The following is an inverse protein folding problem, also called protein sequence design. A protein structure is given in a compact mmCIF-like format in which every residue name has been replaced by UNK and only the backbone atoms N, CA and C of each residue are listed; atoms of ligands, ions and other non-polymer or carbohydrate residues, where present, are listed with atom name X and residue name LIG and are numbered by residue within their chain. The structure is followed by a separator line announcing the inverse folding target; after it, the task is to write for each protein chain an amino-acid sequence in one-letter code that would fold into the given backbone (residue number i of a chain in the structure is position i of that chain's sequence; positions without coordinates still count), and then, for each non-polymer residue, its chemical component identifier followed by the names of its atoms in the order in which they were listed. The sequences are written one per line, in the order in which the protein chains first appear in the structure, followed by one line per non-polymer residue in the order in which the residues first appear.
data_IF_416222605583
#
_entry.id   IF_416222605583
#
_cell.length_a   1.000
_cell.length_b   1.000
_cell.length_c   1.000
_cell.angle_alpha   90.00
_cell.angle_beta   90.00
_cell.angle_gamma   90.00
#
_symmetry.space_group_name_H-M   'P 1'
#
loop_
_entity.id
_entity.type
_entity.pdbx_description
1 polymer ?
#
# COMPACT_ATOMS: atom_id res chain seq x y z
N UNK A 1 -3.90 -17.75 -32.30
CA UNK A 1 -3.96 -18.78 -30.70
C UNK A 1 -2.91 -18.02 -30.14
N UNK A 2 -3.05 -17.73 -29.16
CA UNK A 2 -1.97 -17.71 -28.35
C UNK A 2 -1.55 -18.79 -27.57
N UNK A 3 -0.27 -19.67 -27.43
CA UNK A 3 0.41 -20.77 -26.63
C UNK A 3 0.38 -20.19 -25.55
N UNK A 4 -0.60 -20.91 -24.54
CA UNK A 4 -0.61 -21.11 -23.23
C UNK A 4 0.82 -21.42 -22.83
N UNK A 5 2.10 -20.93 -22.95
CA UNK A 5 2.83 -20.82 -21.64
C UNK A 5 2.16 -21.54 -20.42
N UNK A 6 2.86 -22.98 -20.19
CA UNK A 6 2.55 -23.70 -18.75
C UNK A 6 3.21 -23.30 -18.00
N UNK A 7 3.00 -22.47 -17.35
CA UNK A 7 4.04 -21.97 -16.33
C UNK A 7 4.35 -23.01 -15.11
N UNK A 8 5.52 -23.47 -15.86
CA UNK A 8 6.21 -24.20 -14.72
C UNK A 8 6.43 -23.58 -13.25
N UNK A 9 6.16 -24.33 -12.11
CA UNK A 9 6.29 -24.33 -10.60
C UNK A 9 7.08 -25.08 -10.17
N UNK A 10 8.57 -24.46 -10.08
CA UNK A 10 9.53 -25.16 -9.76
C UNK A 10 9.25 -25.73 -8.57
N UNK A 11 8.80 -25.19 -7.30
CA UNK A 11 8.60 -25.65 -6.08
C UNK A 11 7.78 -26.56 -6.00
N UNK A 12 6.46 -27.03 -7.16
CA UNK A 12 5.05 -26.99 -6.69
C UNK A 12 3.95 -26.17 -6.62
N UNK A 13 2.88 -26.43 -7.23
CA UNK A 13 1.71 -25.50 -6.71
C UNK A 13 1.56 -25.00 -5.03
N UNK A 14 1.65 -26.59 -4.54
CA UNK A 14 1.63 -26.18 -2.75
C UNK A 14 2.36 -25.16 -2.10
N UNK A 15 3.51 -24.95 -2.21
CA UNK A 15 4.76 -24.53 -1.93
C UNK A 15 4.21 -23.21 -1.58
N UNK A 16 3.72 -22.52 -3.00
CA UNK A 16 3.24 -21.24 -3.92
C UNK A 16 2.15 -20.64 -3.12
N UNK A 17 1.24 -21.65 -2.96
CA UNK A 17 0.12 -21.56 -2.18
C UNK A 17 0.42 -20.86 -0.77
N UNK A 18 0.94 -21.90 -0.07
CA UNK A 18 1.29 -21.76 1.03
C UNK A 18 2.21 -20.64 1.46
N UNK A 19 2.85 -20.14 0.78
CA UNK A 19 3.80 -18.72 0.84
C UNK A 19 2.67 -17.44 0.74
N UNK A 20 2.35 -17.61 -0.43
CA UNK A 20 1.06 -16.62 -0.35
C UNK A 20 0.01 -16.32 1.03
N UNK A 21 -0.25 -17.25 1.26
CA UNK A 21 -1.36 -17.28 2.80
C UNK A 21 -0.77 -17.18 3.63
N UNK A 22 0.94 -17.02 4.13
CA UNK A 22 1.08 -16.95 4.97
C UNK A 22 1.54 -15.26 5.21
N UNK A 23 2.34 -14.84 3.44
CA UNK A 23 3.02 -13.82 3.64
C UNK A 23 2.71 -12.76 2.89
N UNK A 24 1.49 -12.45 2.72
CA UNK A 24 1.01 -11.51 1.39
C UNK A 24 0.32 -10.52 2.32
N UNK A 25 0.02 -10.54 3.26
CA UNK A 25 -0.26 -9.29 4.72
C UNK A 25 1.69 -8.67 4.89
N UNK A 26 2.48 -9.35 5.09
CA UNK A 26 4.04 -8.88 5.00
C UNK A 26 4.33 -8.19 4.32
N UNK A 27 4.23 -8.61 2.70
CA UNK A 27 4.75 -7.88 1.67
C UNK A 27 3.86 -6.88 1.13
N UNK A 28 2.38 -6.98 1.56
CA UNK A 28 2.03 -5.69 1.36
C UNK A 28 2.64 -4.46 2.39
N UNK A 29 2.81 -5.01 3.73
CA UNK A 29 3.38 -3.82 4.33
C UNK A 29 4.84 -3.46 3.89
N UNK A 30 5.87 -4.66 3.56
CA UNK A 30 7.15 -4.58 3.36
C UNK A 30 7.24 -3.32 1.97
N UNK A 31 5.79 -3.74 0.87
CA UNK A 31 5.68 -3.15 -0.50
C UNK A 31 5.68 -1.32 0.14
N UNK A 32 4.58 -1.20 1.16
CA UNK A 32 4.12 0.24 2.19
C UNK A 32 5.47 0.90 2.52
N UNK A 33 5.85 -0.01 3.31
CA UNK A 33 7.73 0.80 4.00
C UNK A 33 8.13 1.19 3.00
N UNK A 34 8.52 0.40 1.94
CA UNK A 34 9.32 0.47 0.33
C UNK A 34 9.00 2.34 -0.14
N UNK A 35 7.94 2.05 -0.32
CA UNK A 35 7.45 3.54 -0.50
C UNK A 35 7.81 4.43 0.33
N UNK A 36 7.21 4.24 1.88
CA UNK A 36 7.35 5.19 2.56
C UNK A 36 8.98 5.88 2.81
N UNK A 37 9.95 5.13 2.44
CA UNK A 37 11.01 5.21 2.44
C UNK A 37 11.70 6.07 1.31
N UNK A 38 11.38 5.71 -0.12
CA UNK A 38 11.37 6.36 -0.85
C UNK A 38 10.70 8.21 -0.60
N UNK A 39 9.87 8.16 -0.35
CA UNK A 39 8.89 9.34 -0.02
C UNK A 39 9.56 10.15 0.85
N UNK A 40 9.87 9.23 1.84
CA UNK A 40 11.08 10.35 3.12
C UNK A 40 12.39 10.67 2.57
N UNK A 41 12.98 9.56 1.83
CA UNK A 41 14.21 10.36 0.86
C UNK A 41 13.99 11.66 -0.48
N UNK A 42 13.11 11.91 -1.01
CA UNK A 42 12.16 12.64 -1.19
C UNK A 42 12.39 14.18 -0.90
N UNK A 43 11.38 14.04 0.28
CA UNK A 43 11.17 14.81 1.17
C UNK A 43 12.46 15.83 1.75
N UNK A 44 13.47 14.90 2.07
CA UNK A 44 14.86 14.92 2.39
C UNK A 44 15.80 16.30 1.56
N UNK A 45 15.15 16.11 0.27
CA UNK A 45 16.15 16.18 -0.81
C UNK A 45 15.53 17.99 -1.22
N UNK A 46 16.39 18.85 -1.44
CA UNK A 46 15.66 20.23 -1.65
C UNK A 46 14.63 20.24 -3.10
N UNK A 47 13.74 20.70 -3.25
CA UNK A 47 13.33 21.03 -4.33
C UNK A 47 11.57 21.04 -4.09
N UNK A 48 10.98 21.74 -5.08
CA UNK A 48 9.31 21.55 -4.82
C UNK A 48 8.61 20.85 -5.55
N UNK A 49 9.49 20.01 -6.59
CA UNK A 49 9.00 18.70 -7.50
C UNK A 49 9.72 17.60 -6.46
N UNK A 50 10.72 17.36 -6.11
CA UNK A 50 11.04 16.19 -4.93
C UNK A 50 10.16 16.66 -3.45
N UNK A 51 9.64 17.52 -3.00
CA UNK A 51 8.83 17.79 -1.56
C UNK A 51 7.50 17.40 -2.26
N UNK A 52 6.73 17.55 -3.63
CA UNK A 52 5.37 17.28 -3.73
C UNK A 52 5.59 15.70 -3.90
N UNK A 53 6.17 14.90 -4.95
CA UNK A 53 6.55 13.67 -4.88
C UNK A 53 6.84 13.04 -3.81
N UNK A 54 7.89 13.23 -2.55
CA UNK A 54 7.92 12.86 -1.52
C UNK A 54 6.71 12.83 -0.60
N UNK A 55 5.83 14.09 -0.42
CA UNK A 55 4.36 14.07 0.59
C UNK A 55 3.42 13.51 0.01
N UNK A 56 3.11 13.29 -1.56
CA UNK A 56 2.57 12.06 -2.28
C UNK A 56 2.56 10.91 -1.90
N UNK A 57 3.92 10.43 -2.18
CA UNK A 57 4.09 8.97 -2.11
C UNK A 57 4.34 8.49 -0.48
N UNK A 58 4.36 9.09 0.94
CA UNK A 58 4.34 9.38 1.91
C UNK A 58 2.97 9.12 2.15
N UNK A 59 1.28 9.91 1.82
CA UNK A 59 0.20 9.93 2.15
C UNK A 59 -0.28 7.99 1.32
N UNK A 60 0.87 8.06 -0.03
CA UNK A 60 0.17 6.45 -0.33
C UNK A 60 0.82 5.64 0.37
N UNK A 61 1.72 5.74 1.30
CA UNK A 61 2.43 4.95 2.19
C UNK A 61 1.50 4.63 3.66
N UNK A 62 0.80 5.85 3.69
CA UNK A 62 0.70 6.31 5.48
C UNK A 62 -0.99 6.89 4.98
N UNK A 63 -1.53 6.22 4.68
CA UNK A 63 -2.86 6.32 4.13
C UNK A 63 -3.72 6.76 4.95
N UNK A 64 -3.28 6.38 6.29
CA UNK A 64 -4.41 7.08 7.32
C UNK A 64 -4.30 8.47 8.07
N UNK A 65 -3.17 9.20 7.34
CA UNK A 65 -2.71 10.48 7.88
C UNK A 65 -3.79 11.11 7.88
N UNK A 66 -4.71 11.67 7.08
CA UNK A 66 -5.86 12.61 6.74
C UNK A 66 -6.97 12.07 8.12
N UNK A 67 -7.02 10.96 8.68
CA UNK A 67 -7.73 10.70 9.91
C UNK A 67 -7.17 11.37 11.06
N UNK A 68 -6.17 11.83 11.46
CA UNK A 68 -5.50 12.22 12.43
C UNK A 68 -4.74 13.61 12.37
N UNK A 69 -5.78 14.36 11.54
CA UNK A 69 -4.99 15.95 10.92
C UNK A 69 -4.07 15.99 10.21
N UNK A 70 -3.64 15.07 10.07
CA UNK A 70 -2.14 15.31 8.94
C UNK A 70 -2.31 15.87 7.87
N UNK A 71 -1.33 16.67 7.16
CA UNK A 71 -0.07 17.40 8.25
C UNK A 71 -0.40 18.98 8.60
N UNK A 72 -1.61 19.23 8.79
CA UNK A 72 -2.34 20.35 9.85
C UNK A 72 -2.22 20.23 10.68
N UNK A 73 -2.07 19.10 11.74
CA UNK A 73 -1.85 18.99 12.55
C UNK A 73 -0.38 18.61 12.72
N UNK A 74 0.30 18.83 13.90
CA UNK A 74 1.82 18.59 13.91
C UNK A 74 1.68 17.48 15.36
N UNK A 75 3.29 16.67 16.02
CA UNK A 75 3.02 15.86 16.65
C UNK A 75 3.51 14.60 16.77
N UNK A 76 4.33 14.26 17.04
CA UNK A 76 5.03 12.71 17.24
C UNK A 76 4.18 11.67 17.20
N UNK A 77 2.80 11.59 18.63
CA UNK A 77 1.97 10.71 18.38
C UNK A 77 1.03 10.69 17.62
N UNK A 78 0.70 11.60 17.03
CA UNK A 78 -0.10 11.47 15.53
C UNK A 78 0.48 10.82 14.43
N UNK A 79 1.68 11.38 14.40
CA UNK A 79 2.64 10.40 13.46
C UNK A 79 2.23 9.02 13.25
N UNK A 80 2.59 8.29 14.83
CA UNK A 80 2.94 7.35 15.44
C UNK A 80 1.56 6.38 14.99
N UNK A 81 0.23 7.05 15.77
CA UNK A 81 -0.75 6.24 15.85
C UNK A 81 -1.41 6.18 14.14
N UNK A 82 -0.80 7.32 13.04
CA UNK A 82 -1.62 7.17 11.52
C UNK A 82 -0.24 6.43 11.09
N UNK A 83 0.95 6.49 11.70
CA UNK A 83 1.88 4.65 10.83
C UNK A 83 1.55 3.35 11.47
N UNK A 84 1.47 3.47 12.61
CA UNK A 84 0.73 2.36 13.27
C UNK A 84 -0.62 1.35 12.52
N UNK A 85 -1.95 2.24 12.43
CA UNK A 85 -2.89 2.08 11.91
C UNK A 85 -2.59 1.69 10.12
N UNK A 86 -1.95 2.81 9.34
CA UNK A 86 -1.55 2.28 8.18
C UNK A 86 -0.71 0.57 8.09
N UNK A 87 0.28 0.65 8.84
CA UNK A 87 0.85 -0.74 8.81
C UNK A 87 -0.34 -1.99 9.15
N UNK A 88 -0.71 -1.58 9.91
CA UNK A 88 -2.26 -2.39 10.43
C UNK A 88 -3.03 -2.78 8.82
N UNK A 89 -3.39 -1.46 8.46
CA UNK A 89 -4.00 -1.60 6.75
C UNK A 89 -3.78 -2.01 5.44
N UNK A 90 -2.62 -2.00 5.71
CA UNK A 90 -1.98 -2.89 4.87
C UNK A 90 -1.81 -3.59 4.79
N UNK A 91 -1.30 -4.30 6.00
CA UNK A 91 -1.33 -5.94 6.45
C UNK A 91 -2.63 -6.76 5.99
N UNK A 92 -3.54 -5.77 7.05
CA UNK A 92 -5.40 -6.65 6.53
C UNK A 92 -5.57 -6.73 5.23
N UNK A 93 -5.30 -6.07 4.01
CA UNK A 93 -5.63 -5.75 2.62
C UNK A 93 -4.77 -6.97 2.12
N UNK A 94 -3.79 -6.62 2.53
CA UNK A 94 -2.53 -7.84 2.17
C UNK A 94 -2.83 -9.54 1.98
N UNK A 95 -3.42 -9.46 3.49
CA UNK A 95 -4.03 -10.96 3.77
C UNK A 95 -4.85 -11.19 3.39
N UNK A 96 -6.24 -10.01 3.23
CA UNK A 96 -7.59 -10.53 3.10
C UNK A 96 -7.03 -11.34 1.21
N UNK A 97 -6.23 -10.00 0.37
CA UNK A 97 -5.83 -10.88 -0.95
C UNK A 97 -5.44 -11.56 -0.97
N UNK A 98 -4.62 -12.30 0.33
CA UNK A 98 -4.10 -13.85 0.21
C UNK A 98 -5.10 -14.66 0.18
N UNK A 99 -6.06 -14.56 0.64
CA UNK A 99 -7.53 -15.51 1.32
C UNK A 99 -8.70 -15.40 0.24
N UNK A 100 -8.64 -14.38 -0.49
CA UNK A 100 -8.99 -14.71 -2.12
C UNK A 100 -8.02 -15.31 -3.35
N UNK A 101 -7.09 -14.86 -3.37
CA UNK A 101 -5.75 -15.91 -4.38
C UNK A 101 -5.91 -17.00 -4.20
N UNK A 102 -6.11 -17.81 -2.90
CA UNK A 102 -6.05 -19.34 -2.91
C UNK A 102 -7.24 -19.72 -2.88
N UNK A 103 -8.66 -19.28 -2.91
CA UNK A 103 -9.40 -19.86 -3.76
C UNK A 103 -9.15 -20.05 -5.47
N UNK A 104 -8.27 -19.72 -6.20
CA UNK A 104 -7.90 -19.99 -7.35
C UNK A 104 -7.43 -21.26 -7.80
N UNK A 105 -7.55 -22.19 -8.97
CA UNK A 105 -6.95 -23.25 -9.08
C UNK A 105 -5.34 -23.37 -8.85
N UNK A 106 -4.91 -21.95 -9.58
CA UNK A 106 -3.49 -21.48 -9.85
C UNK A 106 -2.92 -20.50 -8.31
N UNK A 107 -2.92 -20.89 -7.33
CA UNK A 107 -2.51 -20.23 -6.44
C UNK A 107 -1.32 -19.36 -6.25
N UNK A 108 -0.82 -18.35 -6.69
CA UNK A 108 0.58 -17.39 -7.02
C UNK A 108 0.60 -16.25 -6.68
N UNK A 109 1.87 -15.67 -6.63
CA UNK A 109 1.97 -13.72 -6.54
C UNK A 109 0.95 -13.34 -7.72
N UNK A 110 1.14 -13.74 -9.11
CA UNK A 110 0.44 -12.70 -10.08
C UNK A 110 -0.98 -12.53 -9.53
N UNK A 111 -1.67 -14.06 -9.44
CA UNK A 111 -3.06 -13.70 -8.40
C UNK A 111 -3.45 -13.04 -7.05
N UNK A 112 -2.30 -13.13 -6.17
CA UNK A 112 -2.40 -12.01 -5.27
C UNK A 112 -2.17 -11.22 -5.49
N UNK A 113 -1.68 -10.62 -6.60
CA UNK A 113 -1.14 -8.93 -7.01
C UNK A 113 -2.38 -9.01 -7.58
N UNK A 114 -3.34 -9.59 -8.27
CA UNK A 114 -4.86 -9.36 -9.22
C UNK A 114 -5.49 -9.07 -7.94
N UNK A 115 -5.68 -9.63 -7.03
CA UNK A 115 -6.35 -9.36 -5.89
C UNK A 115 -6.02 -8.16 -5.08
N UNK A 116 -5.09 -7.89 -4.91
CA UNK A 116 -4.24 -6.64 -4.17
C UNK A 116 -4.33 -5.46 -4.81
N UNK A 117 -4.10 -5.54 -6.41
CA UNK A 117 -4.50 -4.47 -6.67
C UNK A 117 -5.73 -3.34 -6.65
N UNK A 118 -6.87 -3.85 -6.97
CA UNK A 118 -8.39 -2.94 -6.49
C UNK A 118 -8.02 -2.44 -5.44
N UNK A 119 -7.81 -2.74 -4.26
CA UNK A 119 -7.78 -2.50 -2.94
C UNK A 119 -7.09 -1.73 -2.17
N UNK A 120 -6.02 -1.86 -3.09
CA UNK A 120 -4.78 -0.64 -2.84
C UNK A 120 -5.20 0.49 -3.28
N UNK A 121 -5.57 0.68 -4.81
CA UNK A 121 -5.85 1.90 -5.52
C UNK A 121 -7.02 2.31 -4.72
N UNK A 122 -8.61 1.85 -4.41
CA UNK A 122 -9.11 2.34 -3.46
C UNK A 122 -8.74 2.82 -2.47
N UNK A 123 -7.69 2.32 -1.14
CA UNK A 123 -7.35 2.98 -0.57
C UNK A 123 -6.76 4.12 -0.48
N UNK A 124 -5.45 4.03 -1.89
CA UNK A 124 -4.83 5.27 -2.06
C UNK A 124 -5.67 6.56 -2.65
N UNK A 125 -6.77 6.41 -3.61
CA UNK A 125 -7.41 7.12 -3.98
C UNK A 125 -8.74 7.79 -2.98
N UNK A 126 -8.93 7.22 -1.84
CA UNK A 126 -9.90 7.31 -0.70
C UNK A 126 -8.79 8.42 0.28
N UNK A 127 -7.58 8.01 0.23
CA UNK A 127 -6.44 9.12 1.11
C UNK A 127 -6.27 10.31 0.47
N UNK A 128 -5.88 10.57 -0.72
CA UNK A 128 -5.62 11.24 -1.71
C UNK A 128 -6.92 12.11 -2.14
N UNK A 129 -7.90 11.84 -2.32
CA UNK A 129 -9.17 12.16 -1.88
C UNK A 129 -9.53 13.29 -0.70
N UNK A 130 -9.30 12.31 0.57
CA UNK A 130 -9.59 13.13 1.85
C UNK A 130 -8.77 14.34 2.29
N UNK A 131 -6.93 13.98 1.54
CA UNK A 131 -6.22 14.74 1.66
C UNK A 131 -6.74 16.09 0.81
N UNK A 132 -7.25 16.32 -0.32
CA UNK A 132 -7.43 17.04 -1.62
C UNK A 132 -8.77 17.66 -0.57
N UNK A 133 -9.93 17.12 -0.13
CA UNK A 133 -11.03 18.13 0.54
C UNK A 133 -10.10 18.72 1.61
N UNK A 134 -9.53 18.09 2.75
CA UNK A 134 -9.03 18.88 3.69
C UNK A 134 -8.41 20.18 3.59
N UNK A 135 -7.48 19.92 2.24
CA UNK A 135 -6.64 21.31 1.91
C UNK A 135 -7.36 21.85 1.26
N UNK A 136 -8.48 21.91 0.39
CA UNK A 136 -9.40 23.07 0.40
C UNK A 136 -10.22 23.57 1.20
N UNK A 137 -10.80 22.42 2.23
CA UNK A 137 -11.92 23.20 3.56
C UNK A 137 -10.84 23.98 4.44
N UNK A 138 -9.71 23.99 4.39
CA UNK A 138 -8.36 24.86 5.17
C UNK A 138 -7.84 25.89 4.18
N UNK A 139 -8.19 25.97 2.96
CA UNK A 139 -8.05 27.46 1.99
C UNK A 139 -6.49 27.04 1.93
N UNK A 140 -6.20 25.90 1.58
CA UNK A 140 -4.84 25.74 1.26
C UNK A 140 -4.04 25.72 -0.24
N UNK A 141 -5.59 25.61 -1.05
CA UNK A 141 -5.70 25.14 -2.61
C UNK A 141 -6.71 26.61 -3.01
#
# INVERSE_FOLDING_TARGET
MASKSRRVVPDGIVAHRNAVRQRGGLIAVALSLGVLVVGLVLLALPGSLTGLLGFVLTFIALPTMPLFGIPASGGFTLYALSFISSVLVWWIIGHYASLRAIREIIASWPEWRREFRPLAIGLVLGSLISLALAALILGAL
#
